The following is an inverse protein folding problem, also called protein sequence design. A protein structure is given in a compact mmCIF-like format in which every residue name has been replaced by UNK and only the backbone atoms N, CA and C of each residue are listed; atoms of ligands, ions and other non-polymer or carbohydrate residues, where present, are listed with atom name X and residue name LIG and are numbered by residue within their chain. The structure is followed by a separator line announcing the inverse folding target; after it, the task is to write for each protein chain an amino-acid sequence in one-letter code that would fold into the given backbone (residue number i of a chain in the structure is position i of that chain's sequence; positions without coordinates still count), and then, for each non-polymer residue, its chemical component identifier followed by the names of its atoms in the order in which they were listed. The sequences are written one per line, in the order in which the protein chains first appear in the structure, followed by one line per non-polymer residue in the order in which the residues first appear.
data_IF_815737337981
#
_entry.id   IF_815737337981
#
_cell.length_a   1.000
_cell.length_b   1.000
_cell.length_c   1.000
_cell.angle_alpha   90.00
_cell.angle_beta   90.00
_cell.angle_gamma   90.00
#
_symmetry.space_group_name_H-M   'P 1'
#
loop_
_entity.id
_entity.type
_entity.pdbx_description
1 polymer ?
#
# COMPACT_ATOMS: atom_id res chain seq x y z
N UNK A 1 17.14 40.59 8.55
CA UNK A 1 15.47 40.21 9.18
C UNK A 1 15.77 39.17 8.58
N UNK A 2 16.24 37.91 9.40
CA UNK A 2 15.89 36.61 9.77
C UNK A 2 14.82 36.28 10.70
N UNK A 3 13.96 35.59 10.28
CA UNK A 3 13.18 34.51 10.86
C UNK A 3 13.77 33.59 11.48
N UNK A 4 14.18 32.88 12.53
CA UNK A 4 13.87 31.62 12.96
C UNK A 4 12.82 31.39 13.26
N UNK A 5 12.59 29.89 12.97
CA UNK A 5 11.74 29.13 13.47
C UNK A 5 11.91 27.67 14.10
N UNK A 6 11.88 27.63 15.45
CA UNK A 6 12.16 26.68 16.10
C UNK A 6 11.52 25.98 16.18
N UNK A 7 11.42 24.73 15.54
CA UNK A 7 10.22 23.30 15.75
C UNK A 7 10.87 22.39 17.09
N UNK A 8 9.49 22.58 18.19
CA UNK A 8 9.79 21.80 18.90
C UNK A 8 9.41 20.42 18.77
N UNK A 9 10.64 19.56 19.40
CA UNK A 9 11.00 18.33 19.05
C UNK A 9 10.08 17.68 19.82
N UNK A 10 9.24 16.48 19.78
CA UNK A 10 8.65 16.00 21.01
C UNK A 10 9.61 15.29 22.06
N UNK A 11 9.05 15.82 23.20
CA UNK A 11 10.70 15.13 24.36
C UNK A 11 10.87 13.53 23.60
N UNK A 12 11.46 13.24 23.93
CA UNK A 12 12.88 11.89 23.38
C UNK A 12 12.72 11.06 24.84
N UNK A 13 11.64 10.38 24.75
CA UNK A 13 11.99 9.31 26.52
C UNK A 13 13.62 9.39 26.36
N UNK A 14 14.30 9.97 26.77
CA UNK A 14 15.95 9.69 26.95
C UNK A 14 15.77 7.97 28.21
N UNK A 15 16.00 6.89 27.64
CA UNK A 15 16.25 5.52 28.73
C UNK A 15 17.78 5.99 29.59
N UNK A 16 17.98 5.82 30.56
CA UNK A 16 18.93 6.24 31.15
C UNK A 16 19.97 4.77 30.57
N UNK A 17 21.13 5.47 30.70
CA UNK A 17 22.12 3.95 30.14
C UNK A 17 22.19 3.01 30.81
N UNK A 18 22.05 3.05 31.85
CA UNK A 18 21.90 2.01 33.21
C UNK A 18 20.71 0.80 32.56
N UNK A 19 19.79 0.76 31.77
CA UNK A 19 18.87 -0.43 31.30
C UNK A 19 19.19 -0.91 30.38
N UNK A 20 20.44 -0.65 29.29
CA UNK A 20 20.81 -1.23 28.15
C UNK A 20 21.10 -2.37 28.19
N UNK A 21 21.93 -2.83 29.19
CA UNK A 21 22.45 -3.98 29.64
C UNK A 21 21.43 -5.15 29.44
N UNK A 22 20.30 -4.77 30.61
CA UNK A 22 19.29 -5.84 31.27
C UNK A 22 18.26 -6.14 29.91
N UNK A 23 18.40 -5.32 28.75
CA UNK A 23 17.23 -5.34 27.54
C UNK A 23 18.30 -6.19 26.67
N UNK A 24 19.64 -5.82 26.58
CA UNK A 24 20.65 -6.73 25.84
C UNK A 24 20.75 -8.17 26.41
N UNK A 25 20.26 -8.34 27.46
CA UNK A 25 20.54 -9.77 28.13
C UNK A 25 19.05 -10.63 27.99
N UNK A 26 18.38 -9.57 28.41
CA UNK A 26 17.12 -10.49 27.79
C UNK A 26 16.53 -10.27 26.72
N UNK A 27 16.99 -9.87 25.42
CA UNK A 27 16.68 -10.11 24.09
C UNK A 27 17.24 -10.99 23.66
N UNK A 28 19.05 -11.43 23.79
CA UNK A 28 19.39 -12.37 24.26
C UNK A 28 18.90 -13.85 24.61
N UNK A 29 18.29 -14.05 26.14
CA UNK A 29 17.32 -14.63 25.96
C UNK A 29 16.15 -15.21 25.70
N UNK A 30 15.91 -14.47 25.32
CA UNK A 30 14.30 -14.82 24.16
C UNK A 30 14.56 -14.94 23.36
N UNK A 31 15.76 -14.93 22.48
CA UNK A 31 16.22 -15.35 21.46
C UNK A 31 16.72 -17.15 21.72
N UNK A 32 17.03 -17.18 22.48
CA UNK A 32 17.93 -18.61 22.87
C UNK A 32 16.04 -19.27 23.35
N UNK A 33 15.64 -18.64 23.96
CA UNK A 33 13.98 -19.48 24.62
C UNK A 33 13.75 -19.92 23.34
N UNK A 34 13.69 -19.03 22.15
CA UNK A 34 11.98 -19.36 21.62
C UNK A 34 12.94 -19.48 20.07
N UNK A 35 14.11 -19.17 20.11
CA UNK A 35 14.31 -19.09 18.42
C UNK A 35 15.55 -20.15 18.20
N UNK A 36 16.25 -20.81 18.92
CA UNK A 36 17.09 -21.27 18.77
C UNK A 36 17.48 -22.87 18.21
N UNK A 37 16.17 -22.89 17.86
CA UNK A 37 15.76 -24.68 17.26
C UNK A 37 15.66 -24.95 16.02
N UNK A 38 15.40 -23.68 14.78
CA UNK A 38 15.28 -23.54 13.58
C UNK A 38 16.19 -23.37 12.84
N UNK A 39 17.45 -23.52 12.10
CA UNK A 39 17.99 -23.45 11.37
C UNK A 39 18.10 -24.59 10.97
N UNK A 40 17.60 -24.96 9.73
CA UNK A 40 17.55 -25.81 8.72
C UNK A 40 17.07 -25.46 7.38
N UNK A 41 17.61 -25.82 6.47
CA UNK A 41 17.73 -25.06 4.45
C UNK A 41 15.79 -25.90 4.08
N UNK A 42 15.46 -25.15 3.32
CA UNK A 42 14.62 -24.97 2.68
C UNK A 42 14.84 -25.92 1.66
N UNK A 43 14.70 -27.40 1.74
CA UNK A 43 14.52 -28.21 0.65
C UNK A 43 13.17 -29.05 0.14
N UNK A 44 12.66 -28.40 -1.02
CA UNK A 44 11.47 -29.03 -1.49
C UNK A 44 11.19 -30.65 -1.98
N UNK A 45 11.08 -31.29 -1.20
CA UNK A 45 10.87 -32.96 -1.59
C UNK A 45 10.77 -33.88 -0.66
N UNK A 46 9.53 -34.48 -0.26
CA UNK A 46 9.37 -35.94 -0.29
C UNK A 46 7.88 -36.41 0.60
N UNK A 47 7.02 -36.20 -0.03
CA UNK A 47 5.52 -37.11 0.69
C UNK A 47 6.63 -38.72 1.20
N UNK A 48 5.77 -39.57 2.21
CA UNK A 48 6.07 -40.63 3.09
C UNK A 48 6.83 -40.14 4.59
N UNK A 49 6.48 -39.77 5.66
CA UNK A 49 6.79 -40.38 6.84
C UNK A 49 5.13 -39.70 7.65
N UNK A 50 4.28 -40.71 7.79
CA UNK A 50 3.00 -40.93 8.43
C UNK A 50 3.63 -41.71 9.51
N UNK A 51 5.03 -42.43 10.36
CA UNK A 51 4.76 -43.46 11.54
C UNK A 51 5.88 -42.89 12.32
N UNK A 52 6.11 -41.90 12.38
CA UNK A 52 7.36 -41.30 13.73
C UNK A 52 6.36 -40.24 14.64
N UNK A 53 5.57 -39.72 14.06
CA UNK A 53 4.60 -38.93 14.88
C UNK A 53 3.48 -39.43 15.83
N UNK A 54 3.25 -40.71 15.39
CA UNK A 54 2.59 -41.45 16.69
C UNK A 54 3.08 -41.91 17.62
N UNK A 55 4.67 -42.48 17.57
CA UNK A 55 5.43 -43.05 18.54
C UNK A 55 5.58 -41.89 19.87
N UNK A 56 5.91 -40.39 19.81
CA UNK A 56 5.89 -39.42 20.42
C UNK A 56 4.89 -39.02 21.13
N UNK A 57 3.44 -39.38 20.48
CA UNK A 57 1.80 -39.14 21.41
C UNK A 57 1.79 -40.24 22.40
N UNK A 58 2.47 -41.71 22.40
CA UNK A 58 2.68 -42.83 22.73
C UNK A 58 3.14 -42.77 24.46
N UNK A 59 4.23 -42.08 23.98
CA UNK A 59 5.69 -42.28 24.81
C UNK A 59 5.63 -40.92 26.12
N UNK A 60 4.23 -39.84 25.67
CA UNK A 60 3.79 -39.14 26.83
C UNK A 60 2.67 -39.68 27.69
N UNK A 61 2.29 -40.66 26.85
CA UNK A 61 0.98 -41.36 28.27
C UNK A 61 1.43 -42.39 29.35
N UNK A 62 2.82 -43.19 29.02
CA UNK A 62 2.89 -44.24 29.77
C UNK A 62 4.30 -43.68 30.62
N UNK A 63 4.12 -42.65 31.58
CA UNK A 63 5.44 -42.02 32.25
C UNK A 63 4.64 -41.26 33.65
N UNK A 64 3.45 -42.12 33.96
CA UNK A 64 2.47 -41.83 35.07
C UNK A 64 2.96 -42.82 36.53
N UNK A 65 4.08 -42.63 36.57
CA UNK A 65 3.90 -43.43 38.18
C UNK A 65 5.83 -43.18 38.89
N UNK A 66 5.52 -42.32 40.07
CA UNK A 66 6.84 -42.65 40.64
C UNK A 66 7.55 -41.53 40.25
N UNK A 67 7.19 -40.26 40.36
CA UNK A 67 8.82 -39.33 40.83
C UNK A 67 7.94 -37.88 41.25
N UNK A 68 8.10 -37.99 42.88
CA UNK A 68 7.72 -36.57 43.11
C UNK A 68 8.71 -35.10 43.38
N UNK A 69 7.98 -34.87 41.70
CA UNK A 69 8.61 -33.30 41.65
C UNK A 69 7.75 -32.70 42.03
N UNK A 70 8.80 -31.41 43.09
CA UNK A 70 8.10 -30.45 43.24
C UNK A 70 7.29 -29.85 42.34
N UNK A 71 6.61 -29.64 41.81
CA UNK A 71 5.97 -29.05 40.65
C UNK A 71 6.07 -27.32 41.51
N UNK A 72 7.69 -26.87 41.12
CA UNK A 72 7.44 -25.06 41.39
C UNK A 72 6.17 -24.64 40.43
N UNK A 73 4.94 -24.04 41.14
CA UNK A 73 4.21 -23.60 41.06
C UNK A 73 4.48 -21.92 40.19
N UNK A 74 5.01 -22.23 39.13
CA UNK A 74 5.56 -21.22 38.09
C UNK A 74 4.61 -20.32 38.10
N UNK A 75 4.36 -19.20 39.03
CA UNK A 75 3.65 -18.26 39.39
C UNK A 75 3.00 -17.51 38.06
N UNK A 76 2.15 -18.44 37.34
CA UNK A 76 1.51 -17.59 36.04
C UNK A 76 1.15 -15.67 36.13
N UNK A 77 1.00 -15.14 37.31
CA UNK A 77 0.68 -13.89 37.33
C UNK A 77 1.51 -13.19 37.43
N UNK A 78 3.40 -13.76 36.75
CA UNK A 78 3.73 -12.65 36.67
C UNK A 78 3.03 -12.13 35.34
N UNK A 79 2.95 -10.79 35.46
CA UNK A 79 2.64 -9.44 34.62
C UNK A 79 4.21 -9.33 34.01
N UNK A 80 4.34 -9.32 32.94
CA UNK A 80 5.39 -8.88 32.44
C UNK A 80 6.72 -7.93 33.52
N UNK A 81 7.72 -7.28 33.62
CA UNK A 81 7.77 -6.74 35.09
C UNK A 81 8.69 -5.39 34.02
N UNK A 82 7.81 -5.29 32.84
CA UNK A 82 8.53 -3.75 32.44
C UNK A 82 6.76 -3.02 31.80
N UNK A 83 6.46 -2.20 31.76
CA UNK A 83 5.66 -1.32 31.22
C UNK A 83 5.33 -1.52 29.74
N UNK A 84 4.35 -1.19 29.20
CA UNK A 84 4.17 -1.31 27.53
C UNK A 84 4.95 -0.69 26.90
N UNK A 85 5.20 0.30 26.86
CA UNK A 85 6.00 1.47 26.72
C UNK A 85 7.63 0.88 26.57
N UNK A 86 8.17 0.40 27.32
CA UNK A 86 9.44 -0.34 27.36
C UNK A 86 9.33 -1.63 26.45
N UNK A 87 8.21 -2.57 25.94
CA UNK A 87 7.74 -3.19 25.38
C UNK A 87 7.89 -3.13 24.29
N UNK A 88 7.39 -1.79 23.55
CA UNK A 88 6.99 -1.18 22.25
C UNK A 88 8.53 -0.68 22.04
N UNK A 89 9.59 -0.16 22.53
CA UNK A 89 10.74 0.58 22.30
C UNK A 89 11.72 -1.13 22.08
N UNK A 90 11.62 -1.48 22.35
CA UNK A 90 12.16 -3.00 22.58
C UNK A 90 11.89 -3.73 21.12
N UNK A 91 10.43 -4.14 21.12
CA UNK A 91 9.38 -4.67 19.49
C UNK A 91 9.51 -3.65 18.63
N UNK A 92 9.88 -1.98 18.70
CA UNK A 92 10.28 -1.07 17.46
C UNK A 92 12.02 -1.51 16.94
N UNK A 93 12.70 -2.02 17.46
CA UNK A 93 13.94 -2.31 17.45
C UNK A 93 14.43 -3.87 16.94
N UNK A 94 12.93 -4.22 16.84
CA UNK A 94 13.60 -6.12 16.47
C UNK A 94 12.98 -6.25 15.15
N UNK A 95 13.60 -6.91 14.40
CA UNK A 95 13.31 -7.57 12.99
C UNK A 95 11.86 -8.06 12.92
N UNK A 96 11.33 -7.39 11.52
CA UNK A 96 10.13 -8.27 11.24
C UNK A 96 9.70 -9.53 11.41
N UNK A 97 10.28 -10.22 11.15
CA UNK A 97 10.24 -11.99 11.38
C UNK A 97 10.32 -12.41 13.18
N UNK A 98 10.72 -11.74 13.88
CA UNK A 98 10.91 -11.61 15.17
C UNK A 98 9.31 -11.47 15.62
N UNK A 99 9.36 -10.01 15.28
CA UNK A 99 7.74 -9.51 15.88
C UNK A 99 6.55 -9.94 15.24
N UNK A 100 6.64 -10.66 14.34
CA UNK A 100 5.43 -11.88 14.27
C UNK A 100 5.41 -13.00 15.34
N UNK A 101 6.64 -13.41 15.93
CA UNK A 101 6.50 -14.92 16.61
C UNK A 101 6.39 -14.19 17.95
N UNK A 102 6.66 -12.60 18.16
CA UNK A 102 6.28 -11.79 19.79
C UNK A 102 4.65 -12.04 20.11
N UNK A 103 4.28 -11.60 18.70
CA UNK A 103 2.45 -11.95 18.58
C UNK A 103 2.04 -13.39 19.34
N UNK A 104 2.61 -13.85 19.15
CA UNK A 104 2.22 -15.65 19.31
C UNK A 104 3.02 -15.94 20.66
N UNK A 105 3.57 -15.47 21.60
CA UNK A 105 4.30 -15.66 22.81
C UNK A 105 2.99 -15.59 24.06
N UNK A 106 2.31 -14.07 23.83
CA UNK A 106 1.54 -14.55 24.69
C UNK A 106 0.19 -13.42 24.45
N UNK A 107 -0.99 -13.19 25.35
CA UNK A 107 -1.92 -12.26 24.90
C UNK A 107 -1.14 -10.93 24.91
N UNK A 108 -0.89 -10.45 25.77
CA UNK A 108 -0.27 -8.83 26.40
C UNK A 108 1.25 -8.97 25.32
N UNK A 109 1.44 -9.19 24.63
CA UNK A 109 2.60 -8.97 23.60
C UNK A 109 1.73 -9.11 22.26
N UNK A 110 0.90 -9.62 22.17
CA UNK A 110 -0.11 -9.44 20.88
C UNK A 110 -0.50 -8.09 20.93
N UNK A 111 -1.26 -7.86 22.04
CA UNK A 111 -2.01 -6.48 22.09
C UNK A 111 -0.73 -5.26 22.26
N UNK A 112 0.20 -5.34 22.78
CA UNK A 112 1.01 -4.32 22.55
C UNK A 112 1.67 -3.81 21.09
N UNK A 113 1.70 -4.65 20.47
CA UNK A 113 1.71 -5.05 18.81
C UNK A 113 1.15 -4.43 17.92
N UNK A 114 0.00 -5.13 18.33
CA UNK A 114 -1.21 -4.72 17.83
C UNK A 114 -2.10 -3.73 18.13
N UNK A 115 -1.95 -2.84 18.90
CA UNK A 115 -1.63 -1.27 19.44
C UNK A 115 -0.73 -0.36 19.53
N UNK A 116 0.51 -0.45 19.25
CA UNK A 116 0.83 0.70 19.13
C UNK A 116 1.17 0.79 17.52
N UNK A 117 0.87 2.18 16.83
CA UNK A 117 0.86 2.53 15.25
C UNK A 117 2.29 2.00 15.09
N UNK A 118 3.25 2.26 15.59
CA UNK A 118 4.99 2.54 15.28
C UNK A 118 5.21 1.01 14.75
N UNK A 119 4.78 -0.32 15.70
CA UNK A 119 5.12 -1.25 15.63
C UNK A 119 3.64 -2.16 14.41
N UNK A 120 2.84 -2.12 14.08
CA UNK A 120 1.91 -2.67 13.44
C UNK A 120 1.96 -1.90 12.00
N UNK A 121 2.55 -1.03 11.81
CA UNK A 121 2.74 -0.72 10.28
C UNK A 121 3.62 -1.54 9.65
N UNK A 122 4.42 -1.72 10.45
CA UNK A 122 5.83 -2.50 9.89
C UNK A 122 5.13 -4.01 8.90
N UNK A 123 3.86 -4.51 9.47
CA UNK A 123 3.06 -5.32 8.79
C UNK A 123 2.45 -5.38 7.38
N UNK A 124 2.65 -6.10 6.46
CA UNK A 124 2.21 -6.01 5.31
C UNK A 124 1.47 -7.41 5.02
N UNK A 125 0.31 -7.65 4.39
CA UNK A 125 -0.51 -8.55 4.14
C UNK A 125 -0.60 -8.93 3.05
N UNK A 126 -0.47 -10.56 2.41
CA UNK A 126 -0.38 -10.80 1.33
C UNK A 126 -1.26 -12.06 1.29
N UNK A 127 -2.63 -11.90 0.44
CA UNK A 127 -3.39 -13.20 -0.29
C UNK A 127 -2.36 -13.65 -1.11
N UNK A 128 -2.69 -14.86 -1.21
CA UNK A 128 -2.38 -15.82 -2.51
C UNK A 128 -3.01 -16.76 -2.55
N UNK A 129 -3.42 -17.37 -4.59
CA UNK A 129 -4.35 -18.03 -4.34
C UNK A 129 -4.37 -18.83 -3.99
N UNK A 130 -3.55 -19.83 -3.20
CA UNK A 130 -3.34 -21.07 -2.61
C UNK A 130 -3.92 -20.82 -0.79
N UNK A 131 -4.77 -19.35 -0.27
CA UNK A 131 -5.47 -19.44 0.27
C UNK A 131 -6.62 -19.47 0.33
N UNK A 132 -7.49 -21.14 0.31
CA UNK A 132 -8.56 -21.57 -0.24
C UNK A 132 -9.86 -20.84 0.63
N UNK A 133 -9.37 -20.41 1.54
CA UNK A 133 -10.03 -19.03 2.52
C UNK A 133 -9.58 -18.27 3.01
N UNK A 134 -9.82 -16.66 2.58
CA UNK A 134 -9.30 -15.86 3.34
C UNK A 134 -10.30 -15.35 4.47
N UNK A 135 -10.39 -15.96 5.23
CA UNK A 135 -10.33 -16.61 6.61
C UNK A 135 -9.46 -16.47 7.64
N UNK A 136 -8.49 -15.41 8.11
CA UNK A 136 -7.62 -15.71 8.68
C UNK A 136 -7.98 -15.23 10.16
N UNK A 137 -8.29 -16.14 10.82
CA UNK A 137 -8.97 -15.76 12.47
C UNK A 137 -8.62 -14.64 12.82
N UNK A 138 -7.08 -14.70 13.06
CA UNK A 138 -6.75 -13.67 13.31
C UNK A 138 -5.23 -12.79 13.16
N UNK A 139 -5.79 -11.97 11.59
CA UNK A 139 -5.17 -11.12 10.91
C UNK A 139 -4.74 -9.90 12.13
N UNK A 140 -3.33 -9.24 12.01
CA UNK A 140 -3.08 -8.02 12.61
C UNK A 140 -3.62 -7.07 11.90
N UNK A 141 -4.13 -5.63 12.76
CA UNK A 141 -4.24 -4.15 11.89
C UNK A 141 -3.09 -4.17 11.22
N UNK A 142 -3.20 -3.76 10.26
CA UNK A 142 -2.59 -3.42 9.13
C UNK A 142 -2.26 -2.11 8.16
N UNK A 143 -1.50 -1.43 7.73
CA UNK A 143 -1.50 -0.48 6.92
C UNK A 143 -1.62 -0.18 5.64
N UNK A 144 -1.09 -1.78 4.99
CA UNK A 144 -1.28 -2.16 3.44
C UNK A 144 -1.67 -3.52 3.40
N UNK A 145 -2.30 -3.83 2.75
CA UNK A 145 -2.56 -5.52 1.94
C UNK A 145 -2.55 -5.95 0.61
N UNK A 146 -2.16 -6.82 0.02
CA UNK A 146 -2.12 -7.04 -1.21
C UNK A 146 -2.90 -8.33 -1.50
N UNK A 147 -3.52 -8.26 -2.51
CA UNK A 147 -4.68 -9.54 -2.73
C UNK A 147 -3.30 -10.10 -4.29
N UNK A 148 -3.06 -11.09 -4.62
CA UNK A 148 -2.79 -11.51 -5.74
C UNK A 148 -3.43 -13.23 -6.11
N UNK A 149 -4.60 -12.87 -5.81
CA UNK A 149 -5.51 -13.74 -6.10
C UNK A 149 -7.06 -13.37 -6.72
N UNK A 150 -7.80 -13.72 -6.72
CA UNK A 150 -9.11 -13.79 -7.18
C UNK A 150 -9.48 -13.58 -5.72
N UNK A 151 -10.51 -12.71 -6.44
CA UNK A 151 -11.56 -11.85 -5.26
C UNK A 151 -12.96 -11.66 -5.83
N UNK A 152 -13.52 -12.72 -5.71
CA UNK A 152 -15.03 -13.01 -5.74
C UNK A 152 -15.70 -12.27 -4.60
N UNK A 153 -15.33 -12.64 -3.36
CA UNK A 153 -16.17 -11.94 -2.23
C UNK A 153 -15.44 -12.05 -1.10
N UNK A 154 -15.93 -11.39 -0.36
CA UNK A 154 -14.97 -10.98 1.23
C UNK A 154 -16.24 -11.35 2.51
N UNK A 155 -15.63 -12.00 3.51
CA UNK A 155 -16.44 -12.30 4.32
C UNK A 155 -16.16 -12.11 5.52
N UNK A 156 -16.79 -12.16 6.68
CA UNK A 156 -17.44 -11.04 7.84
C UNK A 156 -16.81 -10.60 8.40
N UNK A 157 -14.65 -10.89 8.03
CA UNK A 157 -14.15 -10.64 9.11
C UNK A 157 -13.09 -9.41 8.17
N UNK A 158 -13.25 -9.12 7.28
CA UNK A 158 -12.75 -7.67 6.17
C UNK A 158 -12.86 -6.06 6.71
N UNK A 159 -14.35 -5.82 7.69
CA UNK A 159 -14.73 -4.80 8.05
C UNK A 159 -14.08 -4.56 9.38
N UNK A 160 -13.65 -5.77 10.44
CA UNK A 160 -12.48 -5.59 11.43
C UNK A 160 -11.03 -5.23 10.79
N UNK A 161 -10.62 -6.15 10.05
CA UNK A 161 -9.41 -5.88 9.05
C UNK A 161 -9.18 -4.62 8.48
N UNK A 162 -10.26 -3.92 7.61
CA UNK A 162 -9.63 -2.68 7.10
C UNK A 162 -9.71 -1.26 7.53
N UNK A 163 -10.21 -1.72 8.80
CA UNK A 163 -10.30 -0.49 9.79
C UNK A 163 -9.12 0.93 9.60
N UNK A 164 -7.63 -0.38 9.47
CA UNK A 164 -6.35 0.62 9.60
C UNK A 164 -5.50 0.63 8.36
N UNK A 165 -6.49 0.48 7.10
CA UNK A 165 -5.97 0.40 6.24
C UNK A 165 -5.50 1.47 5.38
N UNK A 166 -4.13 1.95 5.09
CA UNK A 166 -4.59 2.68 4.19
C UNK A 166 -3.97 2.79 2.74
N UNK A 167 -3.80 1.27 2.60
CA UNK A 167 -3.36 0.65 1.28
C UNK A 167 -3.76 -0.07 0.59
N UNK A 168 -4.35 -0.63 -0.43
CA UNK A 168 -4.45 -1.78 -0.70
C UNK A 168 -4.33 -1.92 -2.27
N UNK A 169 -3.96 -3.11 -2.16
CA UNK A 169 -3.10 -3.18 -3.51
C UNK A 169 -3.71 -4.55 -4.29
N UNK A 170 -4.03 -5.00 -5.58
CA UNK A 170 -4.68 -5.74 -6.27
C UNK A 170 -3.40 -6.53 -7.90
N UNK A 171 -2.67 -7.49 -7.41
CA UNK A 171 -1.82 -7.73 -8.41
C UNK A 171 -1.87 -8.91 -9.02
N UNK A 172 -2.31 -8.89 -10.25
CA UNK A 172 -2.92 -9.93 -10.85
C UNK A 172 -3.99 -10.79 -10.56
N UNK A 173 -4.63 -10.90 -11.22
CA UNK A 173 -6.62 -12.39 -11.25
C UNK A 173 -7.81 -11.23 -11.61
N UNK A 174 -8.85 -12.25 -10.94
CA UNK A 174 -10.12 -11.62 -11.10
C UNK A 174 -10.34 -11.06 -9.63
N UNK A 175 -11.25 -9.83 -10.32
CA UNK A 175 -11.45 -9.33 -8.76
C UNK A 175 -13.22 -8.99 -9.11
N UNK A 176 -13.98 -9.18 -8.62
CA UNK A 176 -15.62 -8.98 -8.54
C UNK A 176 -15.63 -7.06 -8.24
N UNK A 177 -16.08 -6.74 -9.11
CA UNK A 177 -16.54 -5.55 -8.93
C UNK A 177 -17.20 -5.01 -7.87
N UNK A 178 -18.22 -5.86 -7.39
CA UNK A 178 -19.42 -6.06 -6.09
C UNK A 178 -18.19 -6.47 -4.98
N UNK A 179 -17.23 -6.96 -4.95
CA UNK A 179 -16.47 -7.51 -3.72
C UNK A 179 -15.62 -6.11 -3.74
N UNK A 180 -14.95 -5.85 -4.35
CA UNK A 180 -14.07 -4.55 -4.67
C UNK A 180 -14.62 -3.82 -3.92
N UNK A 181 -16.07 -2.87 -4.28
CA UNK A 181 -16.72 -2.03 -3.35
C UNK A 181 -17.29 -2.33 -2.32
N UNK A 182 -17.71 -4.04 -1.88
CA UNK A 182 -18.08 -3.95 -0.83
C UNK A 182 -16.73 -3.90 0.14
N UNK A 183 -15.43 -4.01 -0.13
CA UNK A 183 -14.27 -3.95 0.57
C UNK A 183 -14.00 -2.71 0.75
N UNK A 184 -14.05 -1.49 0.17
CA UNK A 184 -13.92 -0.66 -0.19
C UNK A 184 -14.49 0.67 0.73
N UNK A 185 -15.82 0.04 1.45
CA UNK A 185 -16.87 0.64 2.26
C UNK A 185 -16.45 0.47 3.45
N UNK A 186 -15.79 -0.70 3.84
CA UNK A 186 -14.98 -0.58 4.61
C UNK A 186 -13.52 -0.28 5.27
N UNK A 187 -13.15 0.23 4.16
CA UNK A 187 -11.85 1.44 4.23
C UNK A 187 -11.92 2.54 4.34
N UNK A 188 -12.36 2.94 6.19
CA UNK A 188 -12.66 4.79 6.16
C UNK A 188 -10.61 5.44 5.89
N UNK A 189 -9.91 4.80 6.36
CA UNK A 189 -8.93 5.68 6.17
C UNK A 189 -8.07 4.96 4.83
N UNK A 190 -8.52 4.80 4.00
CA UNK A 190 -8.00 4.57 2.46
C UNK A 190 -6.96 5.59 1.44
N UNK A 191 -6.62 5.64 1.32
CA UNK A 191 -5.49 6.76 1.00
C UNK A 191 -4.88 6.47 -0.58
N UNK A 192 -4.72 5.34 -0.74
CA UNK A 192 -3.93 4.52 -2.15
C UNK A 192 -4.43 3.21 -2.70
N UNK A 193 -4.64 2.76 -3.56
CA UNK A 193 -5.29 1.91 -4.17
C UNK A 193 -4.28 1.51 -5.33
N UNK A 194 -3.97 0.40 -5.68
CA UNK A 194 -2.85 0.36 -6.55
C UNK A 194 -3.76 -1.38 -7.35
N UNK A 195 -3.81 -1.36 -8.37
CA UNK A 195 -4.37 -2.32 -8.89
C UNK A 195 -3.35 -2.45 -10.29
N UNK A 196 -2.76 -4.09 -10.51
CA UNK A 196 -1.66 -4.41 -11.60
C UNK A 196 -2.48 -5.79 -12.34
N UNK A 197 -2.66 -5.73 -13.73
CA UNK A 197 -3.16 -7.01 -14.43
C UNK A 197 -4.35 -7.62 -13.64
N UNK A 198 -5.14 -6.26 -13.36
CA UNK A 198 -6.30 -7.20 -12.66
C UNK A 198 -7.31 -6.98 -13.60
N UNK A 199 -8.53 -8.19 -13.78
CA UNK A 199 -9.66 -8.21 -14.81
C UNK A 199 -10.97 -7.99 -13.68
N UNK A 200 -11.92 -7.30 -13.75
CA UNK A 200 -12.95 -7.24 -13.21
C UNK A 200 -14.03 -8.59 -14.15
N UNK A 201 -14.77 -9.01 -13.46
CA UNK A 201 -15.46 -10.44 -13.51
C UNK A 201 -17.23 -10.06 -13.84
N UNK A 202 -17.45 -8.94 -12.85
CA UNK A 202 -18.86 -8.88 -12.69
C UNK A 202 -18.86 -7.05 -12.49
N UNK A 203 -20.48 -7.05 -12.70
CA UNK A 203 -20.89 -5.57 -12.06
C UNK A 203 -20.50 -4.56 -13.10
N UNK A 204 -20.62 -2.71 -12.81
CA UNK A 204 -20.57 -1.69 -13.32
C UNK A 204 -19.87 -1.06 -12.65
N UNK A 205 -19.00 -0.70 -12.77
CA UNK A 205 -18.47 1.00 -11.62
C UNK A 205 -19.61 2.11 -11.79
N UNK A 206 -20.33 2.41 -10.72
CA UNK A 206 -21.74 3.02 -10.51
C UNK A 206 -21.25 4.42 -9.71
N UNK A 207 -20.38 3.74 -8.42
CA UNK A 207 -19.77 5.04 -7.70
C UNK A 207 -18.61 4.38 -7.10
N UNK A 208 -17.65 5.32 -6.83
CA UNK A 208 -16.30 4.86 -5.74
C UNK A 208 -16.82 5.32 -5.35
N UNK A 209 -16.46 4.51 -3.77
CA UNK A 209 -16.83 4.56 -2.54
C UNK A 209 -15.64 5.15 -1.46
N UNK A 210 -14.98 5.60 -1.66
CA UNK A 210 -14.29 6.13 -0.91
C UNK A 210 -13.51 7.16 -1.17
N UNK A 211 -13.88 8.36 -0.28
CA UNK A 211 -14.20 9.97 -0.01
C UNK A 211 -12.20 10.45 0.16
N UNK A 212 -11.53 9.12 0.61
CA UNK A 212 -10.33 9.63 1.31
C UNK A 212 -9.31 9.19 0.22
N UNK A 213 -9.37 8.60 -0.93
CA UNK A 213 -8.67 7.94 -1.48
C UNK A 213 -8.17 9.28 -1.75
N UNK A 214 -6.28 9.40 -2.28
CA UNK A 214 -5.86 10.48 -2.70
C UNK A 214 -4.54 10.19 -3.96
N UNK A 215 -4.53 8.77 -3.90
CA UNK A 215 -3.41 8.42 -4.89
C UNK A 215 -4.29 7.05 -5.58
N UNK A 216 -4.67 6.61 -6.94
CA UNK A 216 -5.04 5.88 -7.24
C UNK A 216 -3.78 5.34 -9.17
N UNK A 217 -3.56 4.02 -9.03
CA UNK A 217 -2.41 3.68 -9.97
C UNK A 217 -2.87 2.20 -10.39
N UNK A 218 -3.08 3.03 -11.44
CA UNK A 218 -4.38 1.62 -12.60
C UNK A 218 -2.63 1.06 -13.35
N UNK A 219 -2.73 -0.36 -13.61
CA UNK A 219 -1.61 -0.97 -14.63
C UNK A 219 -2.26 -2.12 -15.30
N UNK A 220 -2.25 -2.20 -16.65
CA UNK A 220 -2.85 -3.40 -17.63
C UNK A 220 -4.15 -3.64 -16.83
N UNK A 221 -5.05 -2.62 -16.71
CA UNK A 221 -6.75 -2.92 -16.30
C UNK A 221 -7.10 -2.00 -17.28
N UNK A 222 -8.12 -3.00 -17.36
CA UNK A 222 -9.81 -2.30 -18.68
C UNK A 222 -10.55 -1.96 -17.45
N UNK A 223 -10.88 -1.44 -17.11
CA UNK A 223 -11.60 -0.18 -16.52
C UNK A 223 -13.04 0.25 -17.13
N UNK A 224 -13.21 -0.15 -18.06
CA UNK A 224 -15.00 0.67 -18.99
C UNK A 224 -15.02 1.97 -18.76
N UNK A 225 -16.31 2.19 -18.80
CA UNK A 225 -16.74 3.46 -17.60
C UNK A 225 -16.27 3.98 -16.25
N UNK A 226 -15.58 3.07 -15.50
CA UNK A 226 -15.03 3.53 -14.59
C UNK A 226 -14.26 4.81 -14.16
N UNK A 227 -13.72 5.56 -15.34
CA UNK A 227 -13.20 6.80 -15.64
C UNK A 227 -13.92 7.91 -14.68
N UNK A 228 -15.32 7.56 -15.26
CA UNK A 228 -16.72 8.66 -14.77
C UNK A 228 -16.51 8.82 -13.35
N UNK A 229 -16.32 7.83 -12.86
CA UNK A 229 -16.45 7.70 -10.80
C UNK A 229 -15.45 8.00 -10.42
N UNK A 230 -13.85 8.59 -11.31
CA UNK A 230 -13.23 9.11 -10.35
C UNK A 230 -13.10 10.56 -10.29
N UNK A 231 -13.70 10.98 -11.31
CA UNK A 231 -14.47 12.87 -10.77
C UNK A 231 -15.07 12.18 -9.59
N UNK A 232 -15.64 12.12 -9.14
CA UNK A 232 -16.34 11.32 -7.77
C UNK A 232 -15.49 11.62 -6.59
N UNK A 233 -13.91 11.43 -6.74
CA UNK A 233 -13.01 11.29 -5.85
C UNK A 233 -12.54 13.11 -5.56
N UNK A 234 -13.29 13.44 -4.59
CA UNK A 234 -12.43 14.44 -4.33
C UNK A 234 -11.97 15.07 -3.56
N UNK A 235 -10.76 14.07 -3.11
CA UNK A 235 -9.02 13.74 -2.51
C UNK A 235 -8.10 13.56 -3.40
N UNK A 236 -8.86 12.90 -4.79
CA UNK A 236 -7.67 12.39 -5.53
C UNK A 236 -6.70 13.29 -6.70
N UNK A 237 -5.13 13.08 -5.70
CA UNK A 237 -3.96 13.99 -5.70
C UNK A 237 -3.30 13.47 -6.70
N UNK A 238 -3.27 12.26 -6.71
CA UNK A 238 -2.01 11.34 -7.60
C UNK A 238 -2.99 10.35 -8.85
N UNK A 239 -2.81 10.32 -9.80
CA UNK A 239 -3.35 9.52 -10.87
C UNK A 239 -2.48 8.91 -11.83
N UNK A 240 -2.22 7.90 -11.53
CA UNK A 240 -1.31 6.56 -13.18
C UNK A 240 -2.54 6.00 -13.59
N UNK A 241 -2.10 6.13 -14.98
CA UNK A 241 -2.73 5.14 -16.32
C UNK A 241 -1.82 4.27 -16.53
N UNK A 242 -1.39 3.33 -16.80
CA UNK A 242 -0.24 2.37 -16.78
C UNK A 242 -0.79 1.62 -18.09
N UNK A 243 -0.69 1.68 -19.27
CA UNK A 243 -1.49 0.23 -20.11
C UNK A 243 -2.83 -0.01 -19.95
N UNK A 244 -3.87 1.09 -19.16
CA UNK A 244 -5.11 0.75 -19.31
C UNK A 244 -5.75 0.68 -20.77
N UNK A 245 -6.54 0.12 -21.38
CA UNK A 245 -7.63 0.62 -22.35
C UNK A 245 -8.61 1.30 -21.68
N UNK A 246 -8.95 2.42 -22.25
CA UNK A 246 -9.65 3.82 -22.20
C UNK A 246 -11.13 4.27 -23.11
N UNK A 247 -10.07 3.23 -24.60
CA UNK A 247 -10.61 3.64 -26.13
C UNK A 247 -12.24 3.47 -26.06
N UNK A 248 -12.45 2.63 -25.47
CA UNK A 248 -14.13 2.71 -25.41
C UNK A 248 -15.11 2.84 -23.82
N UNK A 249 -14.75 3.96 -23.30
CA UNK A 249 -14.85 5.11 -22.30
C UNK A 249 -15.44 6.06 -22.67
N UNK A 250 -16.86 6.82 -22.12
CA UNK A 250 -16.96 7.86 -22.54
C UNK A 250 -16.66 8.99 -21.77
N UNK A 251 -16.45 9.97 -22.69
CA UNK A 251 -15.74 11.06 -22.24
C UNK A 251 -16.99 11.64 -20.84
N UNK A 252 -16.11 11.58 -19.79
CA UNK A 252 -17.16 12.29 -18.42
C UNK A 252 -17.59 13.63 -18.60
N UNK A 253 -18.73 13.83 -17.53
CA UNK A 253 -19.42 15.19 -17.26
C UNK A 253 -18.61 15.31 -16.04
N UNK A 254 -17.65 16.07 -16.09
CA UNK A 254 -16.89 16.97 -15.12
C UNK A 254 -15.59 17.32 -14.85
N UNK A 255 -15.01 17.87 -13.79
CA UNK A 255 -13.45 18.25 -13.30
C UNK A 255 -13.20 17.80 -12.33
N UNK A 256 -11.72 17.23 -12.60
CA UNK A 256 -10.61 16.79 -11.73
C UNK A 256 -9.84 17.47 -11.01
N UNK A 257 -10.83 18.63 -10.09
CA UNK A 257 -10.48 20.04 -9.43
C UNK A 257 -9.10 19.54 -8.39
N UNK A 258 -8.66 18.70 -8.46
CA UNK A 258 -7.99 18.48 -7.41
C UNK A 258 -6.49 18.37 -7.50
N UNK A 259 -6.48 17.46 -8.55
CA UNK A 259 -5.44 17.00 -9.46
C UNK A 259 -4.37 17.19 -9.31
N UNK A 260 -2.96 16.61 -8.74
CA UNK A 260 -2.00 17.56 -8.93
C UNK A 260 -0.87 16.70 -9.49
N UNK A 261 -0.48 15.50 -9.53
CA UNK A 261 -0.12 14.77 -10.24
C UNK A 261 -0.76 13.43 -11.48
N UNK A 262 -0.26 13.69 -12.90
CA UNK A 262 -1.19 12.69 -13.56
C UNK A 262 0.08 11.98 -14.63
N UNK A 263 0.32 10.38 -14.30
CA UNK A 263 0.63 9.54 -14.89
C UNK A 263 0.10 8.62 -16.23
N UNK A 264 0.40 8.95 -17.60
CA UNK A 264 -0.33 7.87 -18.43
C UNK A 264 0.80 7.46 -19.17
N UNK A 265 0.73 5.93 -19.14
CA UNK A 265 1.74 5.48 -20.10
C UNK A 265 1.14 4.24 -20.95
N UNK A 266 1.78 4.37 -22.50
CA UNK A 266 1.39 3.46 -23.12
C UNK A 266 -0.07 2.83 -22.86
N UNK A 267 -1.37 2.95 -23.75
CA UNK A 267 -2.46 2.77 -23.58
C UNK A 267 -3.55 2.78 -24.31
N UNK A 268 -4.43 2.17 -24.88
CA UNK A 268 -5.51 2.76 -25.83
C UNK A 268 -6.20 4.05 -24.86
N UNK A 269 -6.13 4.72 -25.47
CA UNK A 269 -6.72 5.91 -25.01
C UNK A 269 -7.14 7.04 -26.31
N UNK A 270 -8.38 7.13 -26.16
CA UNK A 270 -9.29 7.73 -27.64
C UNK A 270 -8.66 9.18 -27.69
N UNK A 271 -8.79 10.15 -28.24
CA UNK A 271 -8.34 11.35 -28.88
C UNK A 271 -9.09 12.47 -27.79
N UNK A 272 -10.44 12.24 -27.75
CA UNK A 272 -11.72 12.19 -26.90
C UNK A 272 -11.15 12.64 -25.58
N UNK A 273 -11.16 11.44 -24.92
CA UNK A 273 -10.10 10.89 -23.71
C UNK A 273 -9.58 11.86 -23.07
N UNK A 274 -8.14 11.53 -23.78
CA UNK A 274 -6.78 12.44 -23.74
C UNK A 274 -6.81 14.03 -23.66
N UNK A 275 -7.86 14.67 -24.51
CA UNK A 275 -8.34 15.94 -24.58
C UNK A 275 -8.64 16.21 -23.48
N UNK A 276 -10.04 15.28 -22.81
CA UNK A 276 -10.66 15.62 -21.80
C UNK A 276 -9.69 14.95 -20.55
N UNK A 277 -8.87 14.43 -20.58
CA UNK A 277 -7.75 13.84 -19.36
C UNK A 277 -6.55 15.40 -19.23
N UNK A 278 -6.34 15.93 -20.22
CA UNK A 278 -5.41 17.21 -20.02
C UNK A 278 -5.83 18.74 -20.30
N UNK A 279 -7.38 18.87 -20.66
CA UNK A 279 -8.43 19.72 -19.86
C UNK A 279 -9.07 19.97 -18.45
N UNK A 280 -9.12 18.90 -17.50
CA UNK A 280 -10.15 18.90 -16.56
C UNK A 280 -8.90 19.02 -15.24
N UNK A 281 -7.67 19.62 -15.66
CA UNK A 281 -6.88 19.96 -14.08
C UNK A 281 -6.20 21.53 -14.03
N UNK A 282 -6.83 22.15 -13.63
CA UNK A 282 -6.23 23.34 -13.28
C UNK A 282 -5.34 23.61 -12.32
N UNK A 283 -5.18 22.66 -11.42
CA UNK A 283 -4.82 22.51 -10.27
C UNK A 283 -3.44 21.37 -10.69
N UNK A 284 -2.59 20.95 -11.74
CA UNK A 284 -2.02 20.26 -12.19
C UNK A 284 -0.48 20.61 -11.88
N UNK A 285 0.50 20.29 -11.38
CA UNK A 285 1.33 20.08 -11.06
C UNK A 285 3.03 19.56 -11.46
N UNK A 286 2.36 18.21 -11.80
CA UNK A 286 3.18 17.52 -13.02
C UNK A 286 2.89 16.53 -13.70
N UNK A 287 2.89 16.59 -15.12
CA UNK A 287 2.72 15.41 -15.94
C UNK A 287 3.60 14.28 -16.08
N UNK A 288 3.34 13.28 -16.69
CA UNK A 288 4.34 12.36 -17.19
C UNK A 288 3.43 11.46 -18.26
N UNK A 289 4.02 11.10 -19.43
CA UNK A 289 3.45 10.88 -20.10
C UNK A 289 5.11 9.63 -20.89
N UNK A 290 4.62 8.51 -21.12
CA UNK A 290 5.63 7.33 -21.02
C UNK A 290 5.08 6.36 -22.56
N UNK A 291 5.45 6.40 -23.71
CA UNK A 291 5.09 5.12 -24.46
C UNK A 291 4.10 5.62 -25.52
N UNK A 292 3.63 7.24 -25.52
CA UNK A 292 2.39 7.85 -26.11
C UNK A 292 2.64 8.15 -27.56
N UNK A 293 2.50 7.53 -28.46
CA UNK A 293 2.52 8.60 -29.93
C UNK A 293 1.42 9.29 -30.32
N UNK A 294 -0.01 9.35 -29.49
CA UNK A 294 -0.98 10.28 -29.27
C UNK A 294 -0.56 11.82 -28.65
N UNK A 295 0.73 12.00 -28.14
CA UNK A 295 1.36 13.02 -27.49
C UNK A 295 1.94 13.52 -28.12
N UNK A 296 1.52 14.85 -28.87
CA UNK A 296 2.49 15.60 -29.60
C UNK A 296 2.16 17.13 -29.23
N UNK A 297 3.16 17.66 -29.76
CA UNK A 297 3.52 19.29 -29.01
C UNK A 297 1.71 20.29 -29.24
N UNK A 298 1.23 20.11 -29.87
CA UNK A 298 -0.29 20.58 -29.93
C UNK A 298 -1.01 20.22 -28.30
N UNK A 299 -0.90 18.58 -28.56
CA UNK A 299 -1.47 18.51 -27.35
C UNK A 299 -0.70 18.91 -25.54
N UNK A 300 0.29 18.82 -25.59
CA UNK A 300 1.30 19.45 -24.30
C UNK A 300 0.77 21.32 -24.08
N UNK A 301 0.51 21.69 -25.52
CA UNK A 301 0.77 23.43 -25.37
C UNK A 301 -0.80 23.66 -24.68
N UNK A 302 -2.01 22.93 -25.23
CA UNK A 302 -3.25 22.46 -24.81
C UNK A 302 -3.12 22.32 -22.97
N UNK A 303 -2.14 21.36 -22.50
CA UNK A 303 -1.87 21.29 -21.12
C UNK A 303 -1.24 22.19 -20.70
N UNK A 304 -0.57 22.92 -21.04
CA UNK A 304 -0.10 24.18 -20.42
C UNK A 304 -0.74 25.35 -20.50
N UNK A 305 -1.76 25.41 -21.86
CA UNK A 305 -2.70 26.60 -21.13
C UNK A 305 -3.99 26.00 -20.17
N UNK A 306 -4.05 24.71 -19.89
CA UNK A 306 -5.49 24.14 -18.91
C UNK A 306 -5.01 24.29 -18.02
N UNK A 307 -3.59 23.80 -17.63
CA UNK A 307 -2.90 24.08 -15.94
C UNK A 307 -1.84 25.58 -15.37
N UNK A 308 -2.10 26.25 -15.21
CA UNK A 308 -1.07 27.24 -14.84
C UNK A 308 -0.09 27.12 -13.69
N UNK A 309 -0.96 26.10 -12.86
CA UNK A 309 0.40 25.66 -12.01
C UNK A 309 1.63 24.29 -12.24
N UNK A 310 1.23 24.01 -13.93
CA UNK A 310 2.22 22.96 -13.98
C UNK A 310 3.54 23.83 -13.88
N UNK A 311 4.40 23.17 -13.25
CA UNK A 311 5.96 22.91 -13.50
C UNK A 311 6.83 22.36 -13.82
N UNK A 312 6.59 20.80 -14.12
CA UNK A 312 7.40 19.71 -14.54
C UNK A 312 6.24 18.66 -15.90
N UNK A 313 7.20 18.44 -16.68
CA UNK A 313 6.65 17.75 -17.59
C UNK A 313 7.70 16.31 -17.91
N UNK A 314 7.38 15.41 -17.62
CA UNK A 314 8.13 14.03 -17.98
C UNK A 314 7.72 13.21 -19.51
N UNK A 315 8.81 13.36 -20.35
CA UNK A 315 8.52 12.54 -22.01
C UNK A 315 9.38 11.31 -21.77
N UNK A 316 9.13 10.74 -22.39
CA UNK A 316 9.91 8.97 -22.47
C UNK A 316 8.86 8.42 -23.23
N UNK A 317 10.03 8.22 -24.80
CA UNK A 317 9.33 7.89 -26.16
C UNK A 317 7.99 8.18 -26.54
N UNK A 318 8.10 9.22 -26.53
CA UNK A 318 6.99 10.03 -27.24
C UNK A 318 7.62 10.84 -28.43
N UNK A 319 7.29 10.37 -29.49
CA UNK A 319 8.21 10.67 -30.75
C UNK A 319 7.69 12.26 -31.39
N UNK A 320 6.39 12.54 -31.11
CA UNK A 320 5.88 13.56 -31.67
C UNK A 320 5.81 14.70 -31.09
N UNK A 321 6.51 14.40 -29.56
CA UNK A 321 6.82 15.68 -28.63
C UNK A 321 8.25 15.82 -28.20
N UNK A 322 9.29 15.72 -29.06
CA UNK A 322 10.76 15.70 -28.97
C UNK A 322 11.59 16.91 -28.46
N UNK A 323 10.84 17.72 -28.57
CA UNK A 323 11.60 19.71 -28.18
C UNK A 323 10.83 20.14 -27.34
N UNK A 324 11.41 20.35 -26.05
CA UNK A 324 10.82 20.93 -25.15
C UNK A 324 11.01 23.14 -25.41
N UNK A 325 11.99 23.25 -26.17
CA UNK A 325 11.89 24.60 -26.59
C UNK A 325 10.93 25.01 -27.68
N UNK A 326 10.44 24.17 -28.55
CA UNK A 326 9.71 24.20 -29.58
C UNK A 326 8.37 24.11 -29.13
N UNK A 327 7.81 23.36 -28.26
CA UNK A 327 6.49 22.90 -26.96
C UNK A 327 6.66 24.43 -26.33
N UNK A 328 7.75 25.12 -25.59
CA UNK A 328 7.36 26.52 -25.01
C UNK A 328 7.03 27.62 -26.28
N UNK A 329 7.61 27.88 -27.14
CA UNK A 329 7.81 28.59 -28.39
C UNK A 329 5.76 28.53 -28.69
N UNK A 330 5.84 27.12 -28.87
CA UNK A 330 3.87 27.14 -29.57
C UNK A 330 3.18 27.74 -28.29
N UNK A 331 3.71 27.64 -27.46
CA UNK A 331 2.82 27.99 -25.79
C UNK A 331 2.68 29.33 -25.94
N UNK A 332 3.76 30.17 -25.92
CA UNK A 332 4.21 31.60 -25.93
C UNK A 332 3.32 32.31 -26.50
N UNK A 333 3.60 31.83 -27.88
CA UNK A 333 2.72 32.34 -29.06
C UNK A 333 1.30 31.75 -29.02
N UNK A 334 0.62 31.45 -28.96
CA UNK A 334 -0.54 30.53 -28.10
C UNK A 334 -1.49 31.92 -27.36
N UNK A 335 -0.96 32.31 -26.40
CA UNK A 335 -0.68 33.26 -25.23
C UNK A 335 -0.50 34.91 -25.84
N UNK A 336 -0.12 34.83 -26.86
CA UNK A 336 0.53 36.06 -26.97
C UNK A 336 1.68 36.66 -25.63
N UNK A 337 2.21 35.68 -25.21
CA UNK A 337 3.09 35.93 -24.06
C UNK A 337 4.56 36.01 -24.06
N UNK A 338 5.56 37.11 -23.52
CA UNK A 338 7.02 37.13 -23.55
C UNK A 338 7.63 35.96 -23.26
N UNK A 339 8.58 35.35 -24.15
CA UNK A 339 9.64 34.50 -24.08
C UNK A 339 9.95 34.77 -22.24
N UNK A 340 10.27 33.23 -21.55
CA UNK A 340 10.53 33.29 -19.99
C UNK A 340 9.16 33.48 -19.14
N UNK A 341 8.24 34.37 -19.45
CA UNK A 341 6.81 34.95 -18.66
C UNK A 341 6.39 33.27 -18.10
N UNK A 342 6.60 32.32 -18.56
CA UNK A 342 6.72 30.39 -17.55
C UNK A 342 7.79 30.05 -17.39
N UNK A 343 8.32 29.23 -16.47
CA UNK A 343 9.42 28.25 -16.22
C UNK A 343 8.56 27.00 -15.95
N UNK A 344 8.45 25.50 -17.17
CA UNK A 344 8.61 24.24 -16.79
C UNK A 344 9.75 23.60 -17.23
N UNK A 345 9.17 22.55 -16.43
CA UNK A 345 10.83 21.73 -16.50
C UNK A 345 10.07 20.54 -17.30
N UNK A 346 11.02 20.27 -18.12
CA UNK A 346 10.97 19.19 -19.20
C UNK A 346 12.35 18.32 -19.01
N UNK A 347 11.69 17.14 -19.04
CA UNK A 347 12.70 15.48 -19.08
C UNK A 347 12.14 14.95 -20.33
N UNK A 348 12.63 14.95 -21.51
CA UNK A 348 12.38 14.25 -22.45
C UNK A 348 13.85 13.24 -22.95
N UNK A 349 13.03 11.62 -23.08
CA UNK A 349 14.01 11.01 -23.08
C UNK A 349 13.79 9.58 -23.66
#
# INVERSE_FOLDING_TARGET
MAHDVLYRIPKVVTFGQDHLPQVRALMQQLRHTFFADRTDAFEPHRFQQRTAAQNVIDRVRIGSALHQRQVLQVDTTLEPPFPTEIWEHIFRNCPLPDLKRFRLVCHRWNAIVTGCPALWRRFHVRFWPRTKALSPAVLPPVKQANFECNVEAVSSWWPRFADKLEELAFDAGDVSITALFGMLKHCPNLKRLRMSGVWFTDGEFRSWPSPTLTELKLMCVAIGDGIQYLISSPNLVNLSLVNCDLSGCSVPKGNLSVLRHLKLSSGQISPEMLAYILSCHPQLETAGFFNMESVDRGTLVKLLCASRKLRAIRLYKCPRADSAVEIMQNYFEALNLGEGSREVRFRIS
#
